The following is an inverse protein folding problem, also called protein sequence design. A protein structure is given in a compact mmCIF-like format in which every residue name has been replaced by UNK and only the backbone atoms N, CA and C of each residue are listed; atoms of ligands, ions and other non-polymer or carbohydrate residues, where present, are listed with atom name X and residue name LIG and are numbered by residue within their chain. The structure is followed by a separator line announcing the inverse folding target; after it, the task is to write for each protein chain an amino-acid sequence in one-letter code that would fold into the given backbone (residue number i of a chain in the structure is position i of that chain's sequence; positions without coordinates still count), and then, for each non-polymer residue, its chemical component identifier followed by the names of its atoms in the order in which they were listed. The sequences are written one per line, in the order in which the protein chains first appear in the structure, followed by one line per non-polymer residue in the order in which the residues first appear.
data_IF_517122592727
#
_entry.id   IF_517122592727
#
_cell.length_a   1.000
_cell.length_b   1.000
_cell.length_c   1.000
_cell.angle_alpha   90.00
_cell.angle_beta   90.00
_cell.angle_gamma   90.00
#
_symmetry.space_group_name_H-M   'P 1'
#
loop_
_entity.id
_entity.type
_entity.pdbx_description
1 polymer ?
#
# COMPACT_ATOMS: atom_id res chain seq x y z
N UNK A 1 4.40 60.36 17.12
CA UNK A 1 3.95 59.98 17.97
C UNK A 1 2.81 58.78 16.75
N UNK A 2 3.00 57.55 17.49
CA UNK A 2 2.46 56.37 17.00
C UNK A 2 1.75 56.19 15.77
N UNK A 3 2.19 55.11 15.16
CA UNK A 3 1.85 53.68 15.01
C UNK A 3 0.54 53.33 14.21
N UNK A 4 1.04 52.55 12.95
CA UNK A 4 0.52 51.61 12.99
C UNK A 4 0.69 50.45 11.38
N UNK A 5 1.65 49.60 11.63
CA UNK A 5 1.84 49.05 10.64
C UNK A 5 1.25 47.81 10.99
N UNK A 6 0.55 47.85 10.02
CA UNK A 6 -0.41 46.48 9.81
C UNK A 6 -0.01 45.32 8.82
N UNK A 7 0.72 44.39 9.39
CA UNK A 7 1.09 43.80 8.92
C UNK A 7 -0.06 43.07 8.06
N UNK A 8 -0.35 41.69 7.14
CA UNK A 8 -0.95 40.93 6.22
C UNK A 8 0.08 40.00 6.74
N UNK A 9 0.06 39.52 7.48
CA UNK A 9 0.59 38.10 7.85
C UNK A 9 0.10 36.69 6.81
N UNK A 10 0.88 36.51 6.00
CA UNK A 10 0.93 35.69 4.97
C UNK A 10 0.85 34.16 5.90
N UNK A 11 -0.48 33.96 6.56
CA UNK A 11 -0.19 32.43 7.09
C UNK A 11 -0.91 31.68 5.59
N UNK A 12 0.61 31.12 5.12
CA UNK A 12 0.77 29.79 3.90
C UNK A 12 0.60 29.09 5.03
N UNK A 13 -0.77 28.42 5.18
CA UNK A 13 -1.02 26.98 5.35
C UNK A 13 -0.32 26.24 5.21
N UNK A 14 1.12 25.92 5.44
CA UNK A 14 1.76 24.45 4.92
C UNK A 14 0.86 23.36 5.05
N UNK A 15 -0.45 22.89 4.97
CA UNK A 15 -1.18 21.84 4.77
C UNK A 15 0.27 20.75 4.22
N UNK A 16 0.51 19.90 5.24
CA UNK A 16 1.20 18.63 5.36
C UNK A 16 0.50 17.83 4.72
N UNK A 17 0.56 17.98 3.09
CA UNK A 17 -0.34 17.08 1.98
C UNK A 17 0.46 15.48 2.66
N UNK A 18 -0.81 14.58 2.84
CA UNK A 18 -0.19 13.11 2.79
C UNK A 18 -0.11 12.31 1.87
N UNK A 19 0.90 12.50 1.21
CA UNK A 19 0.88 12.04 0.11
C UNK A 19 1.26 10.64 -0.39
N UNK A 20 0.35 10.31 -0.70
CA UNK A 20 0.08 8.66 -1.49
C UNK A 20 0.62 8.06 -2.84
N UNK A 21 1.67 7.59 -2.91
CA UNK A 21 2.39 7.61 -4.32
C UNK A 21 2.88 6.10 -4.05
N UNK A 22 3.13 5.48 -5.57
CA UNK A 22 3.75 4.21 -5.64
C UNK A 22 4.89 4.64 -6.34
N UNK A 23 6.00 3.77 -6.28
CA UNK A 23 7.34 3.99 -6.54
C UNK A 23 7.45 2.57 -7.50
N UNK A 24 7.89 2.60 -8.46
CA UNK A 24 8.09 1.09 -9.30
C UNK A 24 9.92 1.41 -10.02
N UNK A 25 9.97 0.19 -9.52
CA UNK A 25 11.65 0.19 -10.23
C UNK A 25 11.94 0.47 -11.49
N UNK A 26 12.80 1.21 -11.49
CA UNK A 26 13.40 1.75 -13.30
C UNK A 26 13.43 -0.03 -14.37
N UNK A 27 14.06 -0.99 -13.67
CA UNK A 27 14.20 -1.88 -14.61
C UNK A 27 13.35 -2.55 -14.66
N UNK A 28 11.79 -2.91 -14.10
CA UNK A 28 10.47 -3.92 -13.52
C UNK A 28 10.01 -3.66 -14.69
N UNK A 29 9.76 -4.42 -15.25
CA UNK A 29 8.14 -4.52 -16.25
C UNK A 29 7.20 -5.16 -15.60
N UNK A 30 6.56 -4.01 -15.38
CA UNK A 30 4.81 -4.99 -15.02
C UNK A 30 4.20 -5.67 -15.35
N UNK A 31 4.40 -5.54 -16.93
CA UNK A 31 3.41 -6.27 -17.60
C UNK A 31 3.26 -7.60 -17.76
N UNK A 32 5.19 -8.14 -17.28
CA UNK A 32 5.07 -9.64 -17.04
C UNK A 32 4.21 -10.21 -15.90
N UNK A 33 4.19 -9.96 -15.38
CA UNK A 33 3.74 -10.01 -13.84
C UNK A 33 1.87 -10.09 -14.04
N UNK A 34 1.54 -11.52 -13.70
CA UNK A 34 0.04 -11.74 -13.47
C UNK A 34 -0.39 -12.47 -12.66
N UNK A 35 0.49 -13.17 -11.61
CA UNK A 35 0.05 -13.54 -10.47
C UNK A 35 0.63 -12.45 -9.00
N UNK A 36 -0.34 -13.01 -7.87
CA UNK A 36 0.56 -12.41 -6.82
C UNK A 36 -0.04 -13.56 -5.73
N UNK A 37 1.03 -13.52 -4.66
CA UNK A 37 0.45 -14.20 -3.76
C UNK A 37 1.42 -13.09 -2.50
N UNK A 38 -0.02 -13.29 -1.70
CA UNK A 38 0.31 -12.67 -0.07
C UNK A 38 0.66 -14.08 0.89
N UNK A 39 1.96 -13.20 0.93
CA UNK A 39 2.47 -14.45 1.78
C UNK A 39 2.09 -14.57 3.42
N UNK A 40 1.62 -15.21 3.90
CA UNK A 40 1.37 -14.99 5.71
C UNK A 40 2.14 -15.85 5.82
N UNK A 41 2.91 -15.00 7.22
CA UNK A 41 4.19 -16.04 7.46
C UNK A 41 3.61 -16.01 9.01
N UNK A 42 2.78 -17.52 9.58
CA UNK A 42 1.86 -17.69 10.48
C UNK A 42 1.96 -17.43 11.84
N UNK A 43 3.31 -16.91 11.77
CA UNK A 43 3.89 -16.35 12.75
C UNK A 43 3.11 -14.92 13.83
N UNK A 44 2.09 -14.97 13.14
CA UNK A 44 1.53 -13.97 13.63
C UNK A 44 0.08 -14.21 13.96
N UNK A 45 -0.59 -13.97 14.75
CA UNK A 45 -2.18 -14.51 15.91
C UNK A 45 -2.38 -12.79 15.12
N UNK A 46 -3.02 -13.03 14.01
CA UNK A 46 -3.72 -12.11 13.74
C UNK A 46 -4.88 -11.63 14.54
N UNK A 47 -5.29 -10.69 15.58
CA UNK A 47 -6.42 -9.95 16.72
C UNK A 47 -7.45 -10.10 15.60
N UNK A 48 -8.73 -10.69 16.22
CA UNK A 48 -9.88 -10.43 15.20
C UNK A 48 -10.13 -9.36 14.72
N UNK A 49 -10.01 -8.02 15.46
CA UNK A 49 -9.94 -6.58 15.18
C UNK A 49 -9.14 -5.94 13.90
N UNK A 50 -8.29 -6.78 13.74
CA UNK A 50 -7.00 -6.81 12.38
C UNK A 50 -7.81 -7.65 11.15
N UNK A 51 -8.56 -8.75 11.36
CA UNK A 51 -9.05 -9.49 9.98
C UNK A 51 -9.64 -8.46 9.20
N UNK A 52 -10.73 -7.64 9.49
CA UNK A 52 -11.33 -6.62 8.40
C UNK A 52 -10.17 -5.76 7.99
N UNK A 53 -8.86 -5.83 8.57
CA UNK A 53 -8.31 -4.83 7.63
C UNK A 53 -7.44 -5.72 6.70
N UNK A 54 -7.20 -7.10 6.91
CA UNK A 54 -6.65 -7.66 6.13
C UNK A 54 -7.16 -8.30 4.79
N UNK A 55 -8.60 -8.40 5.33
CA UNK A 55 -9.84 -9.00 3.97
C UNK A 55 -9.36 -7.47 3.01
N UNK A 56 -9.50 -6.00 4.20
CA UNK A 56 -9.54 -4.85 3.15
C UNK A 56 -8.34 -4.92 2.33
N UNK A 57 -7.25 -5.67 2.61
CA UNK A 57 -5.80 -5.44 1.98
C UNK A 57 -5.68 -6.46 0.85
N UNK A 58 -6.15 -8.09 0.79
CA UNK A 58 -6.75 -8.96 0.03
C UNK A 58 -7.41 -8.16 -0.99
N UNK A 59 -8.39 -7.53 -0.58
CA UNK A 59 -9.32 -6.71 -1.67
C UNK A 59 -9.17 -5.67 -2.56
N UNK A 60 -7.29 -5.17 -1.94
CA UNK A 60 -6.86 -3.99 -2.45
C UNK A 60 -6.08 -4.96 -3.27
N UNK A 61 -5.34 -5.85 -3.59
CA UNK A 61 -4.93 -6.23 -4.51
C UNK A 61 -5.62 -7.06 -5.59
N UNK A 62 -6.65 -7.49 -5.20
CA UNK A 62 -7.63 -8.29 -6.40
C UNK A 62 -8.88 -7.43 -6.56
N UNK A 63 -8.54 -5.92 -6.48
CA UNK A 63 -8.89 -5.05 -7.31
C UNK A 63 -7.92 -4.32 -8.16
N UNK A 64 -6.47 -4.84 -8.45
CA UNK A 64 -6.07 -4.92 -9.64
C UNK A 64 -6.29 -5.68 -10.57
N UNK A 65 -5.20 -5.64 -12.08
CA UNK A 65 -4.96 -7.30 -12.93
C UNK A 65 -4.47 -8.38 -12.36
N UNK A 66 -3.66 -8.56 -11.00
CA UNK A 66 -2.88 -9.60 -10.50
C UNK A 66 -3.58 -10.15 -10.02
N UNK A 67 -3.79 -11.81 -10.53
CA UNK A 67 -4.34 -13.13 -9.73
C UNK A 67 -3.91 -13.70 -8.82
N UNK A 68 -4.66 -13.32 -7.33
CA UNK A 68 -4.04 -13.87 -6.29
C UNK A 68 -3.94 -15.60 -6.73
N UNK A 69 -2.78 -16.15 -5.71
CA UNK A 69 -2.49 -17.56 -5.58
C UNK A 69 -2.23 -17.65 -4.04
N UNK A 70 -2.71 -18.16 -3.67
CA UNK A 70 -2.55 -18.79 -2.27
C UNK A 70 -0.97 -19.35 -2.00
N UNK A 71 -0.45 -18.61 -0.90
CA UNK A 71 0.72 -19.47 -0.81
C UNK A 71 0.98 -20.97 -0.15
N UNK A 72 -0.21 -21.50 -0.15
CA UNK A 72 -0.61 -22.82 0.03
C UNK A 72 -0.37 -23.57 -1.40
N UNK A 73 -0.55 -23.26 -2.40
CA UNK A 73 -0.01 -23.59 -3.60
C UNK A 73 0.84 -23.42 -4.30
N UNK A 74 1.73 -22.25 -3.67
CA UNK A 74 2.60 -21.92 -4.51
C UNK A 74 3.78 -22.79 -5.32
N UNK A 75 4.12 -24.19 -4.49
CA UNK A 75 4.69 -25.80 -5.36
C UNK A 75 3.52 -26.09 -6.26
N UNK A 76 2.72 -26.00 -6.67
CA UNK A 76 2.12 -26.09 -7.90
C UNK A 76 2.28 -25.18 -8.73
N UNK A 77 2.81 -24.28 -8.89
CA UNK A 77 3.05 -23.29 -10.08
C UNK A 77 3.89 -23.37 -11.02
N UNK A 78 4.01 -23.63 -12.51
CA UNK A 78 5.03 -23.88 -13.15
C UNK A 78 6.40 -23.33 -13.22
N UNK A 79 7.35 -23.46 -13.59
CA UNK A 79 8.87 -22.52 -13.46
C UNK A 79 8.53 -21.15 -14.54
N UNK A 80 7.44 -20.98 -15.73
CA UNK A 80 6.69 -20.10 -16.27
C UNK A 80 6.12 -19.16 -15.36
N UNK A 81 4.81 -19.99 -14.36
CA UNK A 81 4.41 -18.95 -13.62
C UNK A 81 4.72 -18.55 -12.55
N UNK A 82 5.98 -19.00 -11.86
CA UNK A 82 7.14 -18.65 -11.05
C UNK A 82 7.27 -17.37 -11.37
N UNK A 83 7.67 -17.36 -12.87
CA UNK A 83 8.82 -15.85 -12.77
C UNK A 83 7.78 -15.02 -13.15
N UNK A 84 6.21 -15.45 -13.45
CA UNK A 84 5.14 -14.27 -13.59
C UNK A 84 4.42 -13.51 -11.70
N UNK A 85 4.83 -14.35 -10.87
CA UNK A 85 4.72 -14.10 -9.86
C UNK A 85 5.21 -12.95 -8.81
N UNK A 86 4.43 -12.60 -8.18
CA UNK A 86 5.05 -11.01 -7.26
C UNK A 86 4.89 -12.02 -5.84
N UNK A 87 5.42 -12.32 -5.07
CA UNK A 87 5.20 -11.83 -3.33
C UNK A 87 4.69 -10.49 -2.65
N UNK A 88 3.72 -10.05 -2.00
CA UNK A 88 2.95 -9.04 -1.89
C UNK A 88 3.60 -8.94 -0.48
N UNK A 89 4.07 -8.02 0.60
CA UNK A 89 4.36 -7.86 1.60
C UNK A 89 3.79 -6.43 2.32
N UNK A 90 2.99 -6.49 3.14
CA UNK A 90 2.16 -5.57 3.91
C UNK A 90 2.90 -4.63 4.65
N UNK A 91 2.99 -3.55 4.61
CA UNK A 91 4.29 -2.73 6.00
C UNK A 91 3.00 -1.37 6.61
N UNK A 92 2.81 -1.65 8.02
CA UNK A 92 1.99 -0.52 8.51
C UNK A 92 2.93 0.62 9.29
N UNK A 93 2.56 1.70 9.31
CA UNK A 93 2.92 2.39 10.11
C UNK A 93 1.97 3.54 10.56
N UNK A 94 1.87 3.44 12.27
CA UNK A 94 0.61 4.30 12.63
C UNK A 94 1.70 5.50 13.18
N UNK A 95 1.36 6.71 13.40
CA UNK A 95 1.90 7.89 13.97
C UNK A 95 0.83 8.87 14.37
N UNK A 96 0.93 9.17 15.36
CA UNK A 96 -0.09 10.39 15.73
C UNK A 96 -0.90 11.30 14.18
N UNK A 97 0.08 11.57 14.12
CA UNK A 97 0.08 12.56 12.77
C UNK A 97 -0.76 11.97 11.66
N UNK A 98 -0.64 10.98 11.09
CA UNK A 98 -1.17 9.60 9.76
C UNK A 98 -0.90 8.21 10.32
N UNK A 99 -1.98 7.31 9.67
CA UNK A 99 -1.46 6.11 9.35
C UNK A 99 -1.20 5.92 7.81
N UNK A 100 -0.09 4.85 7.73
CA UNK A 100 0.36 4.94 6.26
C UNK A 100 0.49 3.30 6.29
N UNK A 101 0.00 2.96 5.35
CA UNK A 101 -0.06 1.30 4.37
C UNK A 101 1.22 1.58 3.20
N UNK A 102 1.66 0.56 3.53
CA UNK A 102 2.49 0.39 2.38
C UNK A 102 2.23 -1.31 1.94
N UNK A 103 2.37 -1.40 0.26
CA UNK A 103 1.88 -2.80 0.07
C UNK A 103 3.57 -2.44 -1.14
N UNK A 104 3.82 -4.05 -0.91
CA UNK A 104 5.35 -3.95 -1.71
C UNK A 104 5.26 -5.48 -2.23
N UNK A 105 5.74 -5.31 -3.57
CA UNK A 105 5.35 -6.31 -4.54
C UNK A 105 7.02 -6.56 -5.12
N UNK A 106 7.42 -7.86 -5.02
CA UNK A 106 8.70 -8.63 -4.91
C UNK A 106 8.56 -9.40 -6.33
N UNK A 107 9.48 -9.25 -6.80
CA UNK A 107 9.68 -10.71 -7.68
C UNK A 107 9.59 -11.97 -7.57
N UNK A 108 9.23 -13.24 -7.42
CA UNK A 108 9.44 -14.13 -6.64
C UNK A 108 10.73 -14.52 -7.02
N UNK A 109 11.20 -14.76 -8.10
CA UNK A 109 12.51 -15.23 -8.17
C UNK A 109 13.84 -14.73 -7.88
N UNK A 110 13.36 -13.57 -7.68
CA UNK A 110 14.91 -12.99 -7.98
C UNK A 110 15.27 -12.39 -6.11
N UNK A 111 13.77 -12.16 -5.93
CA UNK A 111 13.18 -11.07 -4.92
C UNK A 111 13.61 -9.70 -4.62
N UNK A 112 13.80 -9.24 -6.06
CA UNK A 112 13.84 -7.86 -5.62
C UNK A 112 12.47 -7.34 -5.92
N UNK A 113 12.82 -5.80 -5.39
CA UNK A 113 10.81 -5.08 -5.01
C UNK A 113 11.21 -4.93 -6.06
N UNK A 114 9.74 -4.40 -6.72
CA UNK A 114 9.68 -4.10 -8.04
C UNK A 114 8.66 -2.93 -8.47
N UNK A 115 7.82 -2.79 -7.50
CA UNK A 115 6.76 -1.71 -6.88
C UNK A 115 6.53 -1.75 -5.52
N UNK A 116 6.11 -0.67 -4.90
CA UNK A 116 5.80 0.02 -3.72
C UNK A 116 4.52 1.01 -3.67
N UNK A 117 3.56 0.52 -3.12
CA UNK A 117 2.10 1.47 -3.44
C UNK A 117 2.07 1.93 -1.29
N UNK A 118 2.14 3.04 -1.42
CA UNK A 118 2.09 3.90 -0.34
C UNK A 118 0.65 4.51 -0.73
N UNK A 119 -0.09 4.07 0.78
CA UNK A 119 -1.58 4.92 1.32
C UNK A 119 -1.13 5.39 2.33
N UNK A 120 -1.40 6.86 2.34
CA UNK A 120 -1.31 7.91 3.62
C UNK A 120 -2.84 8.58 4.04
N UNK A 121 -3.02 8.49 4.81
CA UNK A 121 -4.33 8.81 5.52
C UNK A 121 -4.69 9.05 7.16
N UNK A 122 -5.22 10.53 7.43
CA UNK A 122 -5.53 11.11 8.79
C UNK A 122 -6.99 11.66 8.77
N UNK A 123 -7.07 11.16 9.84
CA UNK A 123 -8.40 12.14 11.03
C UNK A 123 -7.87 12.83 11.55
N UNK A 124 -6.39 12.99 12.00
CA UNK A 124 -5.86 13.56 13.18
C UNK A 124 -5.96 13.78 14.37
N UNK A 125 -5.74 12.08 14.69
CA UNK A 125 -5.74 11.37 16.46
C UNK A 125 -7.50 10.84 16.27
N UNK A 126 -8.74 11.38 15.65
CA UNK A 126 -9.82 11.81 15.86
C UNK A 126 -10.17 9.90 16.15
N UNK A 127 -9.80 9.45 14.67
CA UNK A 127 -10.27 7.72 15.05
C UNK A 127 -9.12 6.72 14.41
N UNK A 128 -8.87 6.30 14.94
CA UNK A 128 -7.19 5.35 14.39
C UNK A 128 -7.95 4.14 13.39
N UNK A 129 -9.30 3.73 13.64
CA UNK A 129 -9.93 2.47 12.42
C UNK A 129 -10.15 3.32 11.26
N UNK A 130 -10.79 4.55 11.66
CA UNK A 130 -11.11 5.54 9.95
C UNK A 130 -9.25 5.81 9.16
N UNK A 131 -8.19 5.99 10.35
CA UNK A 131 -7.16 6.50 10.01
C UNK A 131 -6.85 5.06 9.08
N UNK A 132 -6.65 3.79 9.58
CA UNK A 132 -6.58 2.49 8.74
C UNK A 132 -7.27 2.41 7.42
N UNK A 133 -8.65 2.51 7.87
CA UNK A 133 -9.48 2.42 6.56
C UNK A 133 -9.32 3.27 5.46
N UNK A 134 -9.02 4.31 5.63
CA UNK A 134 -8.52 5.26 4.79
C UNK A 134 -7.04 5.42 4.31
N UNK A 135 -6.27 4.90 4.84
CA UNK A 135 -4.82 4.88 4.24
C UNK A 135 -4.90 3.21 3.77
N UNK A 136 -5.41 2.12 3.98
CA UNK A 136 -5.62 1.17 3.03
C UNK A 136 -6.68 1.35 1.63
N UNK A 137 -7.58 1.99 1.60
CA UNK A 137 -8.34 2.78 0.20
C UNK A 137 -7.38 3.57 -0.71
N UNK A 138 -6.67 4.14 0.31
CA UNK A 138 -5.03 4.81 -0.40
C UNK A 138 -4.16 4.23 -1.31
N UNK A 139 -3.99 3.12 -0.52
CA UNK A 139 -3.04 1.93 -1.11
C UNK A 139 -3.46 1.48 -1.97
N UNK A 140 -4.91 0.86 -2.23
CA UNK A 140 -6.05 -0.02 -2.72
C UNK A 140 -5.60 1.13 -4.67
N UNK A 141 -5.78 2.26 -3.97
CA UNK A 141 -6.08 3.50 -5.57
C UNK A 141 -4.60 3.21 -6.45
N UNK A 142 -3.75 3.60 -5.28
CA UNK A 142 -2.41 3.34 -5.93
C UNK A 142 -1.78 1.88 -6.59
N UNK A 143 -2.36 1.17 -5.98
CA UNK A 143 -2.30 -0.50 -6.27
C UNK A 143 -3.15 -1.12 -8.09
N UNK A 144 -4.23 -0.14 -7.78
CA UNK A 144 -4.93 -0.45 -9.41
C UNK A 144 -4.08 0.27 -9.80
N UNK A 145 -3.92 1.63 -9.87
CA UNK A 145 -2.78 2.66 -10.92
C UNK A 145 -1.90 1.75 -11.34
N UNK A 146 -1.22 1.22 -10.95
CA UNK A 146 0.30 0.36 -10.46
C UNK A 146 0.21 -0.93 -11.84
N UNK A 147 -1.05 -1.46 -11.36
CA UNK A 147 -1.53 -2.63 -11.85
C UNK A 147 -3.00 -2.64 -12.35
N UNK A 148 -3.54 -1.76 -13.79
CA UNK A 148 -4.76 -1.63 -13.77
C UNK A 148 -5.15 -2.75 -14.75
N UNK A 149 -6.47 -3.27 -14.60
CA UNK A 149 -7.37 -3.92 -15.25
C UNK A 149 -7.27 -3.53 -16.47
N UNK A 150 -7.12 -4.53 -17.35
CA UNK A 150 -7.49 -4.19 -18.69
C UNK A 150 -8.53 -5.10 -19.65
#
# INVERSE_FOLDING_TARGET
MFSLALGCALSTITVSCTTSQSVVSQSADLSKYKYASVINNDTYHIPAELMEYEIMLFDAVEASRLKLISDMRLYELTPEQQAQLLIVKYGVNIRQEETVVTVNFIDYLSGRPVASCRGAYSTLGISSSADMKGAIKRAEEQISQTFPKR
#
